data_IF_852855721289
#
_entry.id   IF_852855721289
#
_cell.length_a   1.000
_cell.length_b   1.000
_cell.length_c   1.000
_cell.angle_alpha   90.00
_cell.angle_beta   90.00
_cell.angle_gamma   90.00
#
_symmetry.space_group_name_H-M   'P 1'
#
loop_
_entity.id
_entity.type
_entity.pdbx_description
1 polymer ?
#
# COMPACT_ATOMS: atom_id res chain seq x y z
N UNK A 1 3.93 -0.57 -14.92
CA UNK A 1 2.52 -1.15 -14.56
C UNK A 1 2.87 -1.50 -13.13
N UNK A 2 1.60 -0.82 -11.89
CA UNK A 2 1.56 -1.00 -10.91
C UNK A 2 0.23 -1.46 -10.85
N UNK A 3 0.20 -2.64 -9.67
CA UNK A 3 -0.13 -3.59 -9.12
C UNK A 3 -0.10 -3.37 -7.73
N UNK A 4 -1.41 -4.03 -6.94
CA UNK A 4 -0.98 -4.76 -5.21
C UNK A 4 -1.41 -6.18 -5.30
N UNK A 5 -1.11 -6.66 -4.10
CA UNK A 5 -1.93 -8.10 -3.76
C UNK A 5 -1.47 -8.30 -2.14
N UNK A 6 -2.42 -8.70 -1.70
CA UNK A 6 -2.25 -8.95 0.05
C UNK A 6 -2.75 -10.47 0.23
N UNK A 7 -2.41 -11.36 1.12
CA UNK A 7 -2.87 -12.46 1.67
C UNK A 7 -4.68 -12.51 2.01
N UNK A 8 -5.01 -11.34 1.94
CA UNK A 8 -6.71 -11.71 2.56
C UNK A 8 -7.57 -10.21 1.35
N UNK A 9 -8.29 -11.05 0.39
CA UNK A 9 -8.74 -10.66 -0.75
C UNK A 9 -10.06 -9.64 -0.36
N UNK A 10 -9.51 -8.43 0.37
CA UNK A 10 -11.06 -7.92 0.50
C UNK A 10 -11.36 -6.81 -0.10
N UNK A 11 -12.25 -5.89 -0.03
CA UNK A 11 -12.87 -4.75 -0.66
C UNK A 11 -12.02 -3.55 0.37
N UNK A 12 -11.06 -2.28 -0.70
CA UNK A 12 -10.47 -1.30 0.05
C UNK A 12 -11.40 -0.71 1.08
N UNK A 13 -10.70 -0.60 2.42
CA UNK A 13 -11.09 -0.23 3.68
C UNK A 13 -11.81 1.27 3.37
N UNK A 14 -13.19 1.53 4.56
CA UNK A 14 -14.06 2.37 3.91
C UNK A 14 -13.29 3.50 4.63
N UNK A 15 -12.33 3.26 5.42
CA UNK A 15 -11.43 5.02 5.58
C UNK A 15 -10.17 4.75 5.07
N UNK A 16 -9.76 3.97 4.25
CA UNK A 16 -8.73 4.27 3.08
C UNK A 16 -9.34 5.08 2.08
N UNK A 17 -10.73 4.82 1.56
CA UNK A 17 -11.45 5.31 0.98
C UNK A 17 -11.83 6.84 0.51
N UNK A 18 -11.75 6.93 2.04
CA UNK A 18 -12.24 8.99 2.67
C UNK A 18 -10.79 9.31 2.64
N UNK A 19 -9.69 8.36 3.29
CA UNK A 19 -8.70 9.41 2.92
C UNK A 19 -7.88 9.91 1.86
N UNK A 20 -8.29 8.73 0.77
CA UNK A 20 -7.87 9.05 -0.37
C UNK A 20 -8.53 10.18 -1.28
N UNK A 21 -9.72 10.12 -1.22
CA UNK A 21 -10.96 11.01 -1.45
C UNK A 21 -10.50 12.44 -1.30
N UNK A 22 -9.91 12.44 -0.37
CA UNK A 22 -9.53 13.94 0.17
C UNK A 22 -8.67 14.59 -0.80
N UNK A 23 -7.62 13.66 -1.46
CA UNK A 23 -6.33 14.13 -2.26
C UNK A 23 -7.49 14.09 -3.58
N UNK A 24 -8.21 13.37 -4.26
CA UNK A 24 -9.32 13.59 -5.44
C UNK A 24 -9.25 12.25 -5.61
N UNK A 25 -8.13 11.03 -5.15
CA UNK A 25 -8.37 9.95 -5.71
C UNK A 25 -9.47 8.82 -5.08
N UNK A 26 -10.12 8.43 -5.80
CA UNK A 26 -11.19 6.92 -5.95
C UNK A 26 -10.25 5.97 -6.10
N UNK A 27 -10.58 4.98 -5.06
CA UNK A 27 -10.35 3.83 -4.88
C UNK A 27 -11.43 2.39 -4.65
N UNK A 28 -12.63 3.22 -5.04
CA UNK A 28 -13.93 2.36 -4.32
C UNK A 28 -14.24 1.19 -5.19
N UNK A 29 -13.54 1.22 -6.40
CA UNK A 29 -13.57 0.46 -7.62
C UNK A 29 -12.18 -0.65 -7.85
N UNK A 30 -11.21 -0.42 -6.54
CA UNK A 30 -9.93 -1.49 -6.67
C UNK A 30 -10.32 -2.60 -5.43
N UNK A 31 -9.90 -3.75 -6.15
CA UNK A 31 -10.02 -4.94 -5.17
C UNK A 31 -8.81 -5.63 -4.78
N UNK A 32 -8.77 -5.95 -3.83
CA UNK A 32 -7.26 -7.06 -2.96
C UNK A 32 -7.35 -7.76 -3.61
N UNK A 33 -6.47 -8.49 -4.26
CA UNK A 33 -6.18 -10.03 -4.69
C UNK A 33 -5.08 -10.97 -4.47
N UNK A 34 -5.36 -12.06 -3.83
CA UNK A 34 -4.53 -12.92 -3.05
C UNK A 34 -3.44 -13.19 -3.87
N UNK A 35 -3.23 -13.29 -5.20
CA UNK A 35 -2.36 -13.62 -6.15
C UNK A 35 -1.86 -12.22 -7.02
N UNK A 36 -0.40 -12.31 -7.24
CA UNK A 36 -0.40 -11.31 -7.63
C UNK A 36 0.08 -11.57 -9.20
N UNK A 37 -1.34 -12.01 -10.34
CA UNK A 37 -1.02 -12.25 -11.64
C UNK A 37 -0.05 -11.35 -12.01
N UNK A 38 0.93 -10.74 -12.46
CA UNK A 38 1.56 -10.21 -12.79
C UNK A 38 2.25 -11.46 -14.27
N UNK A 39 2.12 -10.50 -14.99
CA UNK A 39 2.40 -11.46 -16.49
C UNK A 39 3.34 -10.49 -16.95
N UNK A 40 4.63 -11.21 -17.20
CA UNK A 40 6.00 -10.32 -17.44
C UNK A 40 6.81 -9.57 -16.22
N UNK A 41 8.14 -9.28 -16.73
CA UNK A 41 9.16 -9.37 -15.71
C UNK A 41 8.69 -8.06 -14.54
N UNK A 42 9.15 -8.26 -13.62
CA UNK A 42 8.58 -6.89 -12.28
C UNK A 42 10.10 -6.27 -11.63
N UNK A 43 9.78 -4.81 -11.82
CA UNK A 43 11.26 -3.72 -11.75
C UNK A 43 11.35 -4.09 -10.08
N UNK A 44 10.41 -4.08 -9.94
CA UNK A 44 10.33 -3.55 -7.74
C UNK A 44 9.26 -4.30 -6.99
N UNK A 45 9.49 -4.30 -5.96
CA UNK A 45 8.23 -5.16 -5.32
C UNK A 45 8.14 -4.41 -3.90
N UNK A 46 7.47 -3.77 -2.88
CA UNK A 46 7.22 -2.72 -1.65
C UNK A 46 6.49 -3.64 -0.89
N UNK A 47 7.26 -4.22 0.26
CA UNK A 47 6.30 -4.94 1.37
C UNK A 47 6.11 -3.97 2.15
N UNK A 48 4.63 -3.26 2.47
CA UNK A 48 4.20 -2.82 3.99
C UNK A 48 4.00 -3.55 5.05
N UNK A 49 4.06 -4.87 5.03
CA UNK A 49 3.49 -5.88 6.60
C UNK A 49 4.95 -6.16 6.16
N UNK A 50 5.57 -6.65 7.51
CA UNK A 50 7.05 -7.46 8.08
C UNK A 50 6.56 -9.22 7.28
N UNK A 51 5.09 -9.42 7.27
CA UNK A 51 4.98 -10.85 7.88
C UNK A 51 4.38 -11.45 6.31
N UNK A 52 4.43 -10.81 5.42
CA UNK A 52 4.19 -11.10 3.66
C UNK A 52 5.09 -12.29 3.29
N UNK A 53 4.85 -13.58 2.69
CA UNK A 53 5.65 -14.09 1.83
C UNK A 53 5.81 -13.65 0.42
N UNK A 54 6.67 -13.11 -0.19
CA UNK A 54 6.57 -12.88 -1.10
C UNK A 54 6.85 -14.07 -1.90
N UNK A 55 6.61 -14.23 -3.13
CA UNK A 55 6.98 -15.71 -3.97
C UNK A 55 8.38 -15.18 -4.63
N UNK A 56 9.36 -16.32 -4.86
CA UNK A 56 10.36 -16.42 -5.22
C UNK A 56 11.03 -16.01 -6.48
N UNK A 57 9.69 -16.44 -7.92
CA UNK A 57 9.67 -15.94 -8.65
C UNK A 57 9.74 -14.64 -9.17
N UNK A 58 9.45 -13.38 -8.59
CA UNK A 58 9.83 -12.34 -8.50
C UNK A 58 11.30 -11.79 -8.60
N UNK A 59 12.29 -12.29 -8.37
CA UNK A 59 13.64 -12.34 -8.51
C UNK A 59 13.59 -12.19 -10.32
N UNK A 60 14.74 -11.35 -10.88
CA UNK A 60 15.67 -10.28 -9.86
C UNK A 60 14.75 -8.98 -9.56
N UNK A 61 13.10 -8.49 -9.17
CA UNK A 61 12.94 -7.58 -9.18
C UNK A 61 13.44 -6.96 -7.64
N UNK A 62 13.59 -5.54 -7.79
CA UNK A 62 14.46 -5.02 -6.16
C UNK A 62 13.38 -5.21 -5.43
N UNK A 63 13.59 -5.64 -3.99
CA UNK A 63 12.64 -5.62 -2.98
C UNK A 63 13.22 -4.25 -1.79
N UNK A 64 11.73 -3.68 -1.84
CA UNK A 64 11.79 -2.56 -0.69
C UNK A 64 11.07 -3.26 0.37
N UNK A 65 11.17 -2.94 1.85
CA UNK A 65 10.54 -3.13 2.85
C UNK A 65 10.02 -2.08 3.75
N UNK A 66 8.66 -1.66 3.63
CA UNK A 66 8.22 0.10 4.37
C UNK A 66 7.52 -0.53 5.02
N UNK A 67 7.74 -1.23 6.26
CA UNK A 67 7.29 -1.26 7.70
C UNK A 67 6.63 -0.05 8.35
N UNK A 68 5.15 0.05 8.01
CA UNK A 68 3.85 1.19 8.41
C UNK A 68 3.49 0.22 9.42
N UNK A 69 2.48 1.06 10.31
CA UNK A 69 1.39 0.74 10.98
C UNK A 69 0.16 0.35 10.30
N UNK A 70 0.16 -1.19 10.91
CA UNK A 70 -1.37 -1.16 10.02
C UNK A 70 -2.69 0.03 10.51
N UNK A 71 -3.14 0.37 10.14
CA UNK A 71 -4.02 2.02 10.25
C UNK A 71 -5.32 1.10 10.56
N UNK A 72 -5.60 -0.19 10.61
CA UNK A 72 -6.93 -1.04 10.67
C UNK A 72 -7.00 -1.38 11.78
N UNK A 73 -5.59 -1.56 12.93
CA UNK A 73 -5.21 -2.04 13.75
C UNK A 73 -5.70 -0.76 15.35
N UNK A 74 -5.79 0.37 14.70
CA UNK A 74 -5.51 1.79 15.55
C UNK A 74 -6.20 1.77 16.43
N UNK A 75 -7.70 1.20 16.78
CA UNK A 75 -8.86 0.82 17.58
C UNK A 75 -10.22 1.34 17.40
N UNK A 76 -11.10 0.81 18.11
CA UNK A 76 -12.54 1.01 18.18
C UNK A 76 -13.16 2.37 18.25
N UNK A 77 -12.12 3.49 17.90
CA UNK A 77 -12.57 5.05 17.91
C UNK A 77 -12.55 5.44 16.41
N UNK A 78 -13.50 6.01 15.62
CA UNK A 78 -13.64 5.87 14.33
C UNK A 78 -12.78 6.99 13.64
N UNK A 79 -13.28 7.81 14.71
CA UNK A 79 -12.21 9.65 14.81
C UNK A 79 -10.51 9.21 14.47
N UNK A 80 -10.00 8.24 15.34
CA UNK A 80 -8.55 7.94 15.57
C UNK A 80 -8.04 6.77 14.23
N UNK A 81 -9.12 5.54 14.29
CA UNK A 81 -9.00 5.25 12.68
C UNK A 81 -8.85 6.00 11.19
N UNK A 82 -9.29 7.07 10.96
CA UNK A 82 -8.94 7.55 10.27
C UNK A 82 -7.87 8.47 10.17
N UNK A 83 -7.94 9.63 11.44
CA UNK A 83 -6.21 9.79 11.27
C UNK A 83 -4.84 9.00 10.93
N UNK A 84 -5.25 7.31 11.94
CA UNK A 84 -3.92 6.62 10.89
C UNK A 84 -3.91 6.59 9.51
N UNK A 85 -5.21 6.46 9.05
CA UNK A 85 -5.23 6.22 7.78
C UNK A 85 -4.49 6.97 6.92
N UNK A 86 -4.64 8.64 7.09
CA UNK A 86 -4.07 9.87 6.85
C UNK A 86 -2.88 9.66 7.18
N UNK A 87 -2.36 9.26 7.97
CA UNK A 87 -0.58 9.36 8.23
C UNK A 87 0.29 8.05 7.83
N UNK A 88 -0.64 7.23 7.58
CA UNK A 88 -0.05 6.12 6.69
C UNK A 88 0.18 6.59 4.92
N UNK A 89 -0.87 7.04 4.51
CA UNK A 89 -1.02 7.40 3.41
C UNK A 89 -0.17 8.68 3.12
N UNK A 90 0.25 9.63 3.91
CA UNK A 90 1.22 10.75 4.10
C UNK A 90 2.57 9.90 4.00
N UNK A 91 3.03 9.04 4.65
CA UNK A 91 3.77 9.15 4.56
C UNK A 91 4.42 8.17 3.45
N UNK A 92 3.33 6.89 2.93
CA UNK A 92 3.35 6.69 1.09
C UNK A 92 4.16 7.53 0.86
N UNK A 93 3.07 8.43 0.38
CA UNK A 93 3.33 9.90 -0.54
C UNK A 93 4.90 10.25 -0.29
N UNK A 94 5.79 10.85 0.85
CA UNK A 94 6.58 10.93 0.88
C UNK A 94 7.39 9.98 0.41
N UNK A 95 7.37 8.83 0.69
CA UNK A 95 8.54 7.37 0.24
C UNK A 95 8.42 7.57 -1.04
N UNK A 96 7.24 7.53 -1.59
CA UNK A 96 6.82 7.27 -2.89
C UNK A 96 7.67 8.32 -3.72
N UNK A 97 7.33 9.78 -3.60
CA UNK A 97 7.67 10.68 -3.94
C UNK A 97 9.70 10.81 -3.48
N UNK A 98 10.10 10.61 -3.00
CA UNK A 98 11.76 10.18 -2.71
C UNK A 98 12.31 9.26 -3.72
N UNK A 99 11.19 8.43 -3.92
CA UNK A 99 11.71 6.95 -4.36
C UNK A 99 11.41 7.64 -6.28
N UNK A 100 10.42 7.80 -6.54
CA UNK A 100 10.39 7.93 -8.01
C UNK A 100 10.47 9.54 -8.47
N UNK A 101 10.50 10.88 -7.74
CA UNK A 101 11.07 11.81 -8.14
C UNK A 101 12.32 12.15 -8.35
N UNK A 102 13.44 11.58 -7.01
CA UNK A 102 14.56 11.83 -6.44
C UNK A 102 15.13 13.11 -5.83
N UNK A 103 13.72 13.65 -5.33
CA UNK A 103 13.95 14.75 -4.06
C UNK A 103 14.61 14.58 -3.07
N UNK A 104 15.51 14.54 -3.36
CA UNK A 104 16.62 14.59 -1.55
C UNK A 104 16.83 16.07 -1.39
N UNK A 105 15.51 16.67 -0.15
CA UNK A 105 15.06 17.32 -0.13
C UNK A 105 16.18 17.76 1.48
#
# INVERSE_FOLDING_TARGET
>A
RISSAGSEPTAPHRQAIKALSELGLDISGHTSSDSISVEGTVDAVITLCAEEVCPAWLEPAWRLHWGLPDPAHSGDIPDQEVTAFRAVRDELIRRLTVLFLGTCE
#
